data_IF_387322676073
#
_entry.id   IF_387322676073
#
_cell.length_a   1.000
_cell.length_b   1.000
_cell.length_c   1.000
_cell.angle_alpha   90.00
_cell.angle_beta   90.00
_cell.angle_gamma   90.00
#
_symmetry.space_group_name_H-M   'P 1'
#
loop_
_entity.id
_entity.type
_entity.pdbx_description
1 polymer ?
#
# COMPACT_ATOMS: atom_id res chain seq x y z
N UNK A 1 -18.91 -20.13 -7.03
CA UNK A 1 -18.04 -19.48 -7.06
C UNK A 1 -17.11 -19.86 -7.82
N UNK A 2 -16.93 -18.97 -8.72
CA UNK A 2 -16.12 -18.98 -10.33
C UNK A 2 -14.70 -19.39 -9.81
N UNK A 3 -14.09 -20.04 -11.07
CA UNK A 3 -12.47 -19.87 -10.04
C UNK A 3 -11.69 -19.11 -9.74
N UNK A 4 -11.98 -17.63 -10.71
CA UNK A 4 -11.86 -16.62 -10.27
C UNK A 4 -12.04 -15.62 -9.40
N UNK A 5 -12.77 -16.02 -8.69
CA UNK A 5 -13.59 -15.47 -7.63
C UNK A 5 -12.81 -16.35 -6.42
N UNK A 6 -12.62 -17.71 -6.21
CA UNK A 6 -11.68 -17.86 -5.24
C UNK A 6 -10.13 -17.94 -4.96
N UNK A 7 -9.44 -17.76 -6.45
CA UNK A 7 -8.17 -16.98 -7.01
C UNK A 7 -8.14 -15.62 -5.83
N UNK A 8 -9.63 -14.82 -6.22
CA UNK A 8 -9.62 -13.54 -5.81
C UNK A 8 -9.52 -13.31 -3.63
N UNK A 9 -10.48 -13.87 -3.64
CA UNK A 9 -10.90 -13.67 -1.97
C UNK A 9 -9.89 -15.09 -1.28
N UNK A 10 -9.47 -16.05 -1.89
CA UNK A 10 -8.04 -16.89 -1.04
C UNK A 10 -6.58 -16.40 -1.28
N UNK A 11 -6.34 -15.45 -2.45
CA UNK A 11 -5.23 -15.17 -2.84
C UNK A 11 -4.51 -14.03 -2.90
N UNK A 12 -5.80 -12.99 -3.82
CA UNK A 12 -5.17 -12.30 -3.85
C UNK A 12 -5.14 -11.03 -2.90
N UNK A 13 -6.56 -11.06 -2.21
CA UNK A 13 -7.31 -9.86 -1.05
C UNK A 13 -6.11 -10.10 0.25
N UNK A 14 -5.91 -11.10 0.82
CA UNK A 14 -4.59 -11.33 1.69
C UNK A 14 -3.47 -10.92 1.11
N UNK A 15 -3.07 -11.22 -0.01
CA UNK A 15 -2.25 -10.72 -0.27
C UNK A 15 -1.55 -8.94 -0.66
N UNK A 16 -2.06 -8.32 -0.84
CA UNK A 16 -3.06 -7.03 -0.81
C UNK A 16 -2.73 -6.50 0.69
N UNK A 17 -3.80 -7.24 1.38
CA UNK A 17 -3.53 -6.56 2.89
C UNK A 17 -2.25 -6.83 3.70
N UNK A 18 -1.65 -7.80 3.18
CA UNK A 18 -0.06 -7.85 3.67
C UNK A 18 0.86 -7.17 3.14
N UNK A 19 1.07 -6.53 1.99
CA UNK A 19 1.49 -5.79 1.83
C UNK A 19 1.29 -4.52 1.60
N UNK A 20 -0.18 -3.83 1.90
CA UNK A 20 -0.06 -2.74 3.56
C UNK A 20 0.00 -2.73 4.44
N UNK A 21 0.10 -3.77 5.41
CA UNK A 21 0.53 -4.09 6.14
C UNK A 21 1.91 -3.66 6.33
N UNK A 22 2.90 -4.78 5.20
CA UNK A 22 4.24 -4.13 5.08
C UNK A 22 4.53 -2.88 4.59
N UNK A 23 3.77 -2.01 3.63
CA UNK A 23 4.18 -0.85 3.61
C UNK A 23 3.75 -0.07 4.54
N UNK A 24 3.03 0.10 5.45
CA UNK A 24 2.68 0.47 6.86
C UNK A 24 3.87 0.40 7.82
N UNK A 25 4.33 -0.65 8.21
CA UNK A 25 5.30 -1.21 8.86
C UNK A 25 6.97 -0.44 8.18
N UNK A 26 7.45 -0.19 6.92
CA UNK A 26 8.09 0.30 6.48
C UNK A 26 8.21 1.85 6.58
N UNK A 27 7.20 2.14 6.25
CA UNK A 27 6.76 3.27 6.80
C UNK A 27 7.18 3.62 8.12
N UNK A 28 6.40 3.30 9.05
CA UNK A 28 7.07 3.65 10.47
C UNK A 28 8.25 3.37 11.06
N UNK A 29 8.66 2.16 10.29
CA UNK A 29 10.25 2.22 10.73
C UNK A 29 11.36 2.93 10.35
N UNK A 30 11.01 3.91 8.89
CA UNK A 30 11.59 4.86 8.62
C UNK A 30 11.04 6.37 9.32
N UNK A 31 10.03 6.28 9.84
CA UNK A 31 9.86 7.50 10.56
C UNK A 31 10.38 7.49 11.95
N UNK A 32 10.77 6.49 12.79
CA UNK A 32 11.28 6.06 13.86
C UNK A 32 12.80 6.48 13.37
N UNK A 33 13.17 5.65 12.33
CA UNK A 33 14.78 5.82 12.17
C UNK A 33 14.94 7.64 12.17
N UNK A 34 14.56 8.66 11.06
CA UNK A 34 13.88 9.95 11.02
C UNK A 34 14.12 10.84 12.16
N UNK A 35 13.71 10.20 13.86
CA UNK A 35 13.13 10.91 14.88
C UNK A 35 14.36 10.47 15.65
N UNK A 36 14.90 9.22 15.68
CA UNK A 36 15.93 8.74 15.93
C UNK A 36 17.82 9.16 16.13
N UNK A 37 17.35 9.72 14.72
CA UNK A 37 18.57 10.49 14.13
C UNK A 37 18.48 12.07 13.83
N UNK A 38 18.37 12.32 14.80
CA UNK A 38 17.69 14.15 14.73
C UNK A 38 18.49 14.75 14.35
N UNK A 39 20.21 14.87 15.15
CA UNK A 39 21.23 15.30 15.15
C UNK A 39 22.32 14.69 13.94
N UNK A 40 22.00 13.40 13.17
CA UNK A 40 22.70 13.25 11.89
C UNK A 40 21.71 13.22 10.74
N UNK A 41 22.11 14.06 9.93
CA UNK A 41 21.78 14.75 8.55
C UNK A 41 21.36 13.75 7.96
N UNK A 42 22.70 12.68 7.86
CA UNK A 42 22.33 11.79 6.86
C UNK A 42 21.34 10.16 7.11
N UNK A 43 21.27 9.70 8.28
CA UNK A 43 20.39 9.30 8.78
C UNK A 43 19.22 10.00 8.47
N UNK A 44 19.36 10.46 9.12
CA UNK A 44 17.60 11.73 8.86
C UNK A 44 17.44 11.42 7.21
N UNK A 45 18.24 11.34 6.82
CA UNK A 45 17.71 11.91 4.84
C UNK A 45 17.32 9.97 4.59
N UNK A 46 18.06 9.40 5.50
CA UNK A 46 17.51 7.88 4.79
C UNK A 46 16.34 7.71 5.66
N UNK A 47 16.07 8.24 6.72
CA UNK A 47 14.95 7.86 7.18
C UNK A 47 13.81 8.22 6.38
N UNK A 48 13.77 9.59 5.94
CA UNK A 48 13.06 10.32 5.00
C UNK A 48 12.63 9.63 3.38
N UNK A 49 13.95 8.68 3.14
CA UNK A 49 13.63 7.78 1.91
C UNK A 49 12.54 6.83 2.41
N UNK A 50 12.56 6.18 3.05
CA UNK A 50 12.04 5.08 3.89
C UNK A 50 10.52 5.26 4.14
N UNK A 51 10.54 6.54 4.48
CA UNK A 51 9.16 6.97 4.85
C UNK A 51 8.39 7.40 3.52
N UNK A 52 9.10 7.98 2.47
CA UNK A 52 9.07 7.86 1.21
C UNK A 52 8.33 6.95 0.30
N UNK A 53 9.19 6.06 0.59
CA UNK A 53 9.11 4.57 -0.33
C UNK A 53 7.54 3.97 0.00
N UNK A 54 7.23 3.87 1.82
CA UNK A 54 6.22 3.58 2.44
C UNK A 54 5.23 4.07 2.14
N UNK A 55 4.74 5.51 1.88
CA UNK A 55 3.80 6.57 1.20
C UNK A 55 3.35 6.37 -0.16
N UNK A 56 4.22 6.13 -0.97
CA UNK A 56 4.31 6.11 -2.12
C UNK A 56 3.39 4.03 -2.81
N UNK A 57 3.80 3.35 -1.79
CA UNK A 57 3.38 2.20 -1.61
C UNK A 57 1.92 2.22 -1.34
N UNK A 58 1.46 2.81 -0.17
CA UNK A 58 0.41 3.44 0.31
C UNK A 58 -0.64 3.56 -0.75
N UNK A 59 0.18 4.97 -1.06
CA UNK A 59 -1.06 5.61 -2.37
C UNK A 59 -1.15 4.81 -3.45
N UNK A 60 0.09 4.32 -4.12
CA UNK A 60 -0.62 2.64 -5.10
C UNK A 60 -1.73 2.41 -4.67
N UNK A 61 -2.30 1.81 -3.89
CA UNK A 61 -3.01 0.69 -3.01
C UNK A 61 -4.85 1.04 -3.27
N UNK A 62 -4.40 2.69 -2.74
CA UNK A 62 -5.54 3.80 -2.69
C UNK A 62 -5.89 4.08 -4.22
N UNK A 63 -4.77 4.19 -4.93
CA UNK A 63 -5.19 4.57 -6.14
C UNK A 63 -5.65 3.44 -7.15
N UNK A 64 -5.13 2.13 -7.57
CA UNK A 64 -5.62 1.30 -7.95
C UNK A 64 -6.97 0.88 -7.58
N UNK A 65 -7.28 0.63 -6.13
CA UNK A 65 -8.82 0.43 -5.66
C UNK A 65 -9.90 1.73 -6.54
N UNK A 66 -9.56 2.79 -6.04
CA UNK A 66 -9.79 3.96 -6.73
C UNK A 66 -10.43 3.81 -7.86
N UNK A 67 -9.34 3.38 -8.88
CA UNK A 67 -9.46 3.34 -10.32
C UNK A 67 -10.15 2.32 -10.67
N UNK A 68 -9.81 1.10 -9.92
CA UNK A 68 -10.74 -0.28 -10.23
C UNK A 68 -12.24 0.15 -10.02
N UNK A 69 -12.84 0.52 -8.69
CA UNK A 69 -14.13 1.29 -8.29
C UNK A 69 -14.13 1.95 -9.55
N UNK A 70 -13.98 3.26 -10.17
CA UNK A 70 -14.40 4.29 -10.65
C UNK A 70 -14.97 3.58 -11.93
N UNK A 71 -14.09 2.62 -12.66
CA UNK A 71 -14.20 1.92 -14.04
C UNK A 71 -15.33 1.20 -13.54
N UNK A 72 -15.40 0.68 -13.09
CA UNK A 72 -16.51 -0.40 -12.78
C UNK A 72 -18.03 0.09 -12.56
N UNK A 73 -17.75 1.53 -11.57
CA UNK A 73 -19.15 2.28 -11.89
C UNK A 73 -19.26 2.98 -13.18
N UNK A 74 -18.62 2.99 -13.65
CA UNK A 74 -18.23 3.75 -15.47
C UNK A 74 -19.42 2.74 -16.18
N UNK A 75 -18.42 1.29 -16.07
CA UNK A 75 -18.94 0.28 -17.55
C UNK A 75 -20.40 -0.69 -17.32
N UNK A 76 -20.89 -0.09 -15.54
CA UNK A 76 -22.03 -1.16 -14.77
C UNK A 76 -21.60 -2.46 -14.44
N UNK A 77 -19.98 -2.70 -14.33
CA UNK A 77 -19.91 -3.77 -13.96
C UNK A 77 -20.75 -3.91 -12.26
N UNK A 78 -20.55 -5.34 -11.49
CA UNK A 78 -20.65 -5.43 -10.35
C UNK A 78 -18.85 -4.94 -9.99
N UNK A 79 -19.11 -4.45 -8.48
CA UNK A 79 -17.98 -4.07 -7.76
C UNK A 79 -17.23 -5.00 -7.91
N UNK A 80 -16.07 -5.44 -8.21
CA UNK A 80 -15.01 -6.53 -7.67
C UNK A 80 -14.88 -7.01 -6.51
N UNK A 81 -15.49 -6.08 -5.27
CA UNK A 81 -15.80 -6.08 -4.01
C UNK A 81 -16.92 -6.01 -3.40
#
# INVERSE_FOLDING_TARGET
MDIIEKIQSEILDPIIVLLFGVAVVYFLYGLLKFIQNADNETAQKEGRQHMLWGVIGIFFMIAVYGILNFAANVVGAPRPY
#
